data_IF_309703154380
#
_entry.id   IF_309703154380
#
_cell.length_a   1.000
_cell.length_b   1.000
_cell.length_c   1.000
_cell.angle_alpha   90.00
_cell.angle_beta   90.00
_cell.angle_gamma   90.00
#
_symmetry.space_group_name_H-M   'P 1'
#
loop_
_entity.id
_entity.type
_entity.pdbx_description
1 polymer ?
#
# COMPACT_ATOMS: atom_id res chain seq x y z
N UNK A 1 -21.21 21.77 1.05
CA UNK A 1 -20.35 20.68 1.92
C UNK A 1 -18.95 21.46 2.40
N UNK A 2 -18.14 21.73 3.52
CA UNK A 2 -16.72 21.62 3.83
C UNK A 2 -15.96 19.87 3.28
N UNK A 3 -15.10 20.22 2.70
CA UNK A 3 -14.31 18.73 2.13
C UNK A 3 -13.97 18.35 3.49
N UNK A 4 -13.73 16.70 4.03
CA UNK A 4 -13.64 15.85 4.94
C UNK A 4 -12.36 15.02 4.28
N UNK A 5 -11.51 15.24 5.06
CA UNK A 5 -10.19 14.78 4.38
C UNK A 5 -10.19 13.30 5.19
N UNK A 6 -11.03 13.14 6.47
CA UNK A 6 -11.01 11.49 7.20
C UNK A 6 -12.01 11.17 7.04
N UNK A 7 -12.97 10.79 6.09
CA UNK A 7 -14.15 10.15 5.96
C UNK A 7 -14.19 8.37 6.76
N UNK A 8 -15.15 8.60 7.55
CA UNK A 8 -14.81 7.23 8.38
C UNK A 8 -16.68 6.70 8.62
N UNK A 9 -16.50 5.93 8.97
CA UNK A 9 -17.57 4.91 8.64
C UNK A 9 -17.79 3.79 10.32
N UNK A 10 -18.84 3.71 10.90
CA UNK A 10 -18.69 2.82 12.11
C UNK A 10 -18.59 1.54 11.57
N UNK A 11 -18.24 0.43 12.65
CA UNK A 11 -18.32 -0.68 12.51
C UNK A 11 -19.91 -0.75 12.78
N UNK A 12 -20.12 -2.10 11.72
CA UNK A 12 -21.60 -3.23 11.76
C UNK A 12 -22.12 -3.27 13.71
N UNK A 13 -20.59 -4.28 14.26
CA UNK A 13 -20.54 -4.51 15.71
C UNK A 13 -19.40 -4.77 15.74
N UNK A 14 -19.30 -4.84 17.24
CA UNK A 14 -18.15 -4.55 17.94
C UNK A 14 -17.54 -3.03 18.14
N UNK A 15 -16.70 -2.91 18.77
CA UNK A 15 -15.95 -1.60 18.47
C UNK A 15 -13.98 -1.70 18.66
N UNK A 16 -13.80 -0.88 18.30
CA UNK A 16 -12.46 -0.83 18.25
C UNK A 16 -11.64 -0.69 19.42
N UNK A 17 -10.40 -1.84 19.46
CA UNK A 17 -10.15 -2.07 21.05
C UNK A 17 -8.66 -0.93 20.70
N UNK A 18 -7.97 -0.45 21.70
CA UNK A 18 -6.85 0.63 21.63
C UNK A 18 -5.89 -0.36 22.80
N UNK A 19 -4.54 -0.31 22.37
CA UNK A 19 -3.55 -0.49 23.38
C UNK A 19 -3.08 -2.28 23.42
N UNK A 20 -2.15 -2.68 23.43
CA UNK A 20 -1.31 -3.84 24.29
C UNK A 20 -2.19 -4.74 25.21
N UNK A 21 -3.21 -4.17 26.02
CA UNK A 21 -3.60 -4.58 27.06
C UNK A 21 -4.90 -5.42 26.82
N UNK A 22 -5.74 -5.02 25.84
CA UNK A 22 -6.25 -5.28 24.96
C UNK A 22 -6.31 -6.78 23.77
N UNK A 23 -5.04 -6.35 23.13
CA UNK A 23 -4.45 -7.54 22.82
C UNK A 23 -4.10 -8.65 23.72
N UNK A 24 -3.18 -8.82 24.57
CA UNK A 24 -3.19 -9.54 25.89
C UNK A 24 -4.62 -10.22 25.96
N UNK A 25 -5.39 -9.25 26.72
CA UNK A 25 -6.54 -10.08 26.91
C UNK A 25 -7.12 -10.83 26.13
N UNK A 26 -7.19 -10.60 24.65
CA UNK A 26 -8.06 -11.21 23.49
C UNK A 26 -7.06 -12.75 23.73
N UNK A 27 -5.98 -12.96 23.74
CA UNK A 27 -4.95 -13.75 24.16
C UNK A 27 -5.32 -14.89 25.20
N UNK A 28 -5.66 -14.12 26.38
CA UNK A 28 -5.64 -14.85 27.80
C UNK A 28 -7.18 -15.59 27.71
N UNK A 29 -8.47 -14.67 26.51
CA UNK A 29 -9.20 -15.11 26.63
C UNK A 29 -9.47 -16.38 25.52
N UNK A 30 -8.77 -16.71 24.77
CA UNK A 30 -8.60 -17.67 23.71
C UNK A 30 -7.87 -18.72 23.96
N UNK A 31 -6.88 -18.53 24.99
CA UNK A 31 -5.89 -19.05 24.93
C UNK A 31 -5.11 -20.44 23.97
N UNK A 32 -4.87 -19.90 22.91
CA UNK A 32 -4.25 -20.45 21.76
C UNK A 32 -3.29 -21.24 22.40
N UNK A 33 -2.68 -22.67 21.70
CA UNK A 33 -1.70 -23.20 21.66
C UNK A 33 -0.39 -22.38 20.85
N UNK A 34 -1.15 -21.84 19.84
CA UNK A 34 0.11 -20.91 19.11
C UNK A 34 -0.63 -20.02 18.29
N UNK A 35 -0.83 -18.94 18.41
CA UNK A 35 -0.63 -17.66 17.37
C UNK A 35 0.38 -17.10 16.47
N UNK A 36 -0.76 -17.44 15.57
CA UNK A 36 -0.04 -16.38 13.98
C UNK A 36 -0.20 -14.90 14.16
N UNK A 37 0.74 -14.11 14.01
CA UNK A 37 0.42 -12.27 13.58
C UNK A 37 1.48 -12.59 12.39
N UNK A 38 0.29 -12.11 11.03
CA UNK A 38 1.06 -12.03 9.86
C UNK A 38 1.19 -10.53 9.66
N UNK A 39 1.63 -10.06 8.77
CA UNK A 39 2.22 -8.43 8.52
C UNK A 39 2.93 -8.59 7.13
N UNK A 40 3.01 -7.11 6.68
CA UNK A 40 4.03 -6.86 5.92
C UNK A 40 5.37 -6.73 6.27
N UNK A 41 6.53 -6.92 5.28
CA UNK A 41 7.99 -6.62 6.11
C UNK A 41 8.09 -5.23 6.64
N UNK A 42 7.37 -4.28 6.28
CA UNK A 42 7.74 -3.23 6.34
C UNK A 42 7.65 -2.45 7.65
N UNK A 43 6.91 -3.39 8.35
CA UNK A 43 6.70 -3.28 10.00
C UNK A 43 7.28 -3.08 10.97
N UNK A 44 6.94 -2.50 12.26
CA UNK A 44 8.23 -2.10 13.58
C UNK A 44 7.91 -3.59 14.00
N UNK A 45 8.03 -4.72 13.51
CA UNK A 45 7.61 -5.53 14.22
C UNK A 45 8.79 -6.19 16.29
N UNK A 46 9.62 -5.39 16.09
CA UNK A 46 10.32 -5.32 17.13
C UNK A 46 9.56 -4.67 18.30
N UNK A 47 9.29 -3.73 17.77
CA UNK A 47 8.17 -2.90 19.09
C UNK A 47 6.92 -3.60 19.32
N UNK A 48 6.41 -4.08 18.31
CA UNK A 48 4.94 -4.29 18.28
C UNK A 48 4.83 -5.48 19.30
N UNK A 49 5.74 -6.60 18.86
CA UNK A 49 5.84 -7.98 19.56
C UNK A 49 6.76 -7.74 20.96
N UNK A 50 7.91 -7.01 21.32
CA UNK A 50 7.75 -6.15 22.88
C UNK A 50 6.82 -5.76 23.05
N UNK A 51 6.15 -5.32 22.97
CA UNK A 51 5.11 -4.57 24.07
C UNK A 51 3.82 -5.60 24.32
N UNK A 52 3.63 -6.76 23.27
CA UNK A 52 2.81 -7.97 23.04
C UNK A 52 3.08 -8.81 24.28
N UNK A 53 4.67 -9.20 24.36
CA UNK A 53 5.53 -9.81 25.47
C UNK A 53 5.41 -9.40 26.58
N UNK A 54 5.38 -8.03 26.92
CA UNK A 54 5.18 -7.47 28.33
C UNK A 54 4.24 -7.70 28.60
N UNK A 55 2.86 -7.48 27.65
CA UNK A 55 1.75 -7.22 28.56
C UNK A 55 1.25 -9.14 29.03
N UNK A 56 1.42 -9.83 27.96
CA UNK A 56 1.24 -11.16 28.12
C UNK A 56 2.17 -11.70 29.28
N UNK A 57 3.12 -11.32 29.63
CA UNK A 57 3.83 -11.97 31.08
C UNK A 57 3.59 -10.90 32.34
N UNK A 58 2.81 -9.91 32.01
CA UNK A 58 2.14 -9.79 32.86
C UNK A 58 1.04 -10.23 33.30
N UNK A 59 0.56 -10.68 32.68
CA UNK A 59 -0.53 -12.05 33.01
C UNK A 59 -0.72 -12.79 33.46
N UNK A 60 1.08 -13.36 33.66
CA UNK A 60 1.30 -14.79 34.09
C UNK A 60 1.06 -15.75 32.80
N UNK A 61 1.10 -15.09 31.67
CA UNK A 61 1.00 -15.79 30.45
C UNK A 61 3.12 -15.77 29.95
N UNK A 62 3.71 -17.03 29.83
CA UNK A 62 4.43 -16.62 29.06
C UNK A 62 4.91 -17.42 27.44
N UNK A 63 5.49 -16.32 26.84
CA UNK A 63 5.20 -16.54 25.08
C UNK A 63 6.19 -17.14 25.14
N UNK A 64 6.51 -17.98 24.33
CA UNK A 64 7.99 -18.37 23.36
C UNK A 64 7.62 -17.33 21.47
N UNK A 65 8.10 -16.52 22.09
CA UNK A 65 8.19 -16.07 20.24
C UNK A 65 9.44 -16.70 19.14
N UNK A 66 8.64 -16.46 17.96
CA UNK A 66 9.04 -17.25 16.79
C UNK A 66 8.84 -16.49 15.70
N UNK A 67 10.03 -16.40 15.04
CA UNK A 67 10.21 -15.22 14.29
C UNK A 67 10.14 -15.35 12.89
N UNK A 68 9.40 -15.56 12.15
CA UNK A 68 9.07 -16.44 10.71
C UNK A 68 9.77 -15.75 9.49
N UNK A 69 10.84 -14.96 9.88
CA UNK A 69 11.68 -13.95 8.84
C UNK A 69 12.96 -14.83 8.93
N UNK A 70 12.93 -15.69 9.92
CA UNK A 70 13.83 -16.92 10.30
C UNK A 70 14.23 -18.33 9.29
N UNK A 71 13.17 -18.38 8.67
CA UNK A 71 12.78 -19.18 7.63
C UNK A 71 12.66 -18.93 6.46
N UNK A 72 13.01 -17.45 6.29
CA UNK A 72 12.87 -17.51 4.60
C UNK A 72 14.75 -17.67 4.30
N UNK A 73 14.25 -17.93 3.28
CA UNK A 73 15.89 -18.07 1.75
C UNK A 73 16.48 -17.12 2.39
N UNK A 74 17.74 -17.40 1.88
CA UNK A 74 18.34 -16.38 2.14
C UNK A 74 18.19 -14.97 1.29
N UNK A 75 18.78 -14.08 1.22
CA UNK A 75 18.75 -13.14 0.18
C UNK A 75 18.86 -13.57 -0.70
N UNK A 76 20.08 -13.62 -1.00
CA UNK A 76 21.00 -14.10 -2.29
C UNK A 76 19.44 -14.70 -3.04
N UNK A 77 19.16 -16.00 -2.63
CA UNK A 77 18.11 -17.13 -2.96
C UNK A 77 16.55 -16.45 -3.20
N UNK A 78 16.44 -15.20 -2.81
CA UNK A 78 15.53 -14.64 -2.56
C UNK A 78 15.13 -13.69 -4.28
N UNK A 79 16.39 -13.26 -3.71
CA UNK A 79 16.65 -12.27 -5.29
C UNK A 79 17.13 -13.40 -6.37
N UNK A 80 17.40 -14.56 -6.35
CA UNK A 80 17.16 -15.56 -7.70
C UNK A 80 15.93 -15.98 -8.22
N UNK A 81 15.28 -15.94 -7.06
CA UNK A 81 13.63 -16.51 -7.43
C UNK A 81 12.84 -15.64 -7.85
N UNK A 82 13.09 -14.03 -7.49
CA UNK A 82 12.47 -13.20 -7.92
C UNK A 82 13.27 -12.33 -9.22
N UNK A 83 14.00 -12.68 -9.62
CA UNK A 83 14.75 -12.28 -10.91
C UNK A 83 13.83 -12.03 -12.21
N UNK A 84 12.62 -12.79 -11.99
CA UNK A 84 11.86 -12.41 -13.24
C UNK A 84 11.21 -10.65 -12.90
N UNK A 85 11.12 -10.23 -12.34
CA UNK A 85 11.00 -9.09 -11.97
C UNK A 85 12.03 -7.72 -12.25
N UNK A 86 12.99 -8.31 -13.13
CA UNK A 86 13.92 -7.23 -12.97
C UNK A 86 13.87 -6.93 -13.92
N UNK A 87 13.49 -5.77 -14.57
CA UNK A 87 14.09 -5.16 -16.01
C UNK A 87 15.48 -4.85 -16.20
N UNK A 88 16.19 -5.23 -17.25
CA UNK A 88 17.66 -4.97 -17.89
C UNK A 88 17.97 -3.83 -18.00
N UNK A 89 18.61 -2.49 -17.12
CA UNK A 89 18.76 -1.32 -17.08
C UNK A 89 17.74 -0.37 -16.58
N UNK A 90 16.84 -0.94 -15.72
CA UNK A 90 15.95 0.44 -15.48
C UNK A 90 15.65 0.47 -14.35
N UNK A 91 16.75 1.50 -13.41
CA UNK A 91 16.34 1.38 -11.91
C UNK A 91 15.09 2.02 -11.28
N UNK A 92 13.76 2.06 -11.97
CA UNK A 92 12.36 2.69 -11.54
C UNK A 92 11.64 1.32 -11.85
N UNK A 93 11.54 0.61 -12.71
CA UNK A 93 10.44 -0.14 -12.94
C UNK A 93 10.88 -1.97 -12.90
N UNK A 94 10.01 -2.49 -13.06
CA UNK A 94 9.54 -3.90 -12.47
C UNK A 94 8.89 -4.62 -13.43
N UNK A 95 9.35 -5.93 -13.55
CA UNK A 95 8.13 -6.77 -13.42
C UNK A 95 6.87 -7.38 -12.28
N UNK A 96 5.86 -7.16 -12.12
CA UNK A 96 5.22 -7.84 -11.32
C UNK A 96 5.87 -9.72 -10.98
N UNK A 97 5.77 -9.53 -9.74
CA UNK A 97 6.52 -11.01 -9.23
C UNK A 97 4.55 -11.89 -8.78
N UNK A 98 4.39 -13.00 -9.83
CA UNK A 98 3.00 -13.73 -9.58
C UNK A 98 3.12 -14.86 -8.67
N UNK A 99 4.83 -14.93 -7.85
CA UNK A 99 5.19 -16.90 -7.26
C UNK A 99 4.50 -16.10 -6.01
N UNK A 100 4.10 -17.38 -5.14
CA UNK A 100 3.29 -17.12 -3.69
C UNK A 100 4.21 -16.66 -2.53
N UNK A 101 3.92 -16.57 -1.87
CA UNK A 101 4.82 -15.91 -0.41
C UNK A 101 5.23 -17.29 0.13
N UNK A 102 4.95 -18.50 -0.11
CA UNK A 102 5.73 -19.62 0.64
C UNK A 102 7.22 -19.88 -0.60
N UNK A 103 6.96 -19.43 -1.82
CA UNK A 103 8.04 -19.87 -2.74
C UNK A 103 9.08 -19.22 -2.02
N UNK A 104 9.04 -18.07 -1.31
CA UNK A 104 10.24 -17.36 -0.31
C UNK A 104 10.79 -17.92 0.82
N UNK A 105 10.73 -19.11 1.27
CA UNK A 105 10.78 -19.89 1.82
C UNK A 105 12.08 -20.78 1.88
N UNK A 106 12.86 -21.05 2.70
CA UNK A 106 13.98 -22.22 2.51
C UNK A 106 13.25 -23.62 2.07
N UNK A 107 12.20 -24.40 2.92
CA UNK A 107 11.40 -25.12 3.01
C UNK A 107 10.36 -24.57 3.25
N UNK A 108 8.73 -25.13 2.62
CA UNK A 108 7.12 -24.64 2.81
C UNK A 108 6.84 -24.95 4.98
N UNK A 109 7.01 -23.97 5.09
CA UNK A 109 5.98 -23.55 6.61
C UNK A 109 5.06 -25.11 6.94
N UNK A 110 5.75 -25.65 8.03
CA UNK A 110 4.75 -26.71 8.44
C UNK A 110 4.17 -26.46 10.00
N UNK A 111 5.21 -26.89 10.88
CA UNK A 111 5.56 -26.68 12.51
C UNK A 111 6.35 -25.96 12.71
N UNK A 112 5.88 -24.77 12.88
CA UNK A 112 7.04 -23.65 13.88
C UNK A 112 6.61 -24.12 15.20
N UNK A 113 5.89 -25.00 15.75
CA UNK A 113 5.39 -24.76 17.54
C UNK A 113 6.81 -25.98 17.73
N UNK A 114 6.50 -26.10 19.08
CA UNK A 114 7.93 -26.62 19.63
C UNK A 114 7.54 -28.23 19.93
N UNK A 115 9.22 -28.70 19.86
CA UNK A 115 9.11 -30.03 20.14
C UNK A 115 8.81 -30.03 21.98
N UNK A 116 8.75 -31.36 22.18
CA UNK A 116 7.81 -31.83 23.52
C UNK A 116 8.33 -30.92 24.81
N UNK A 117 9.23 -29.92 25.05
CA UNK A 117 10.12 -29.82 25.92
C UNK A 117 9.90 -28.45 26.18
N UNK A 118 8.93 -28.00 26.13
CA UNK A 118 9.02 -26.80 26.50
C UNK A 118 7.99 -26.08 27.49
N UNK A 119 8.25 -25.12 28.57
CA UNK A 119 7.54 -24.28 29.54
C UNK A 119 6.85 -23.57 29.10
N UNK A 120 6.83 -22.95 28.15
CA UNK A 120 6.11 -22.20 27.65
C UNK A 120 4.33 -22.38 27.30
N UNK A 121 3.37 -21.38 27.58
CA UNK A 121 1.88 -21.55 27.44
C UNK A 121 1.81 -20.93 26.21
N UNK A 122 2.39 -20.67 25.26
CA UNK A 122 1.70 -20.01 24.24
C UNK A 122 3.21 -19.69 23.20
N UNK A 123 2.64 -19.80 21.39
CA UNK A 123 3.82 -19.77 21.05
C UNK A 123 3.18 -18.68 19.75
N UNK A 124 4.20 -17.57 19.71
CA UNK A 124 4.11 -16.27 18.88
C UNK A 124 4.54 -16.10 17.56
N UNK A 125 3.86 -17.15 16.21
CA UNK A 125 4.74 -16.93 15.38
C UNK A 125 4.73 -15.01 14.33
N UNK A 126 5.60 -15.07 14.69
CA UNK A 126 5.08 -13.34 13.80
C UNK A 126 6.32 -13.00 12.95
N UNK A 127 5.73 -12.30 12.23
CA UNK A 127 6.13 -11.63 11.04
C UNK A 127 5.54 -11.98 9.43
N UNK A 128 6.11 -11.51 8.44
CA UNK A 128 5.53 -11.94 7.00
C UNK A 128 5.46 -13.23 6.80
N UNK A 129 4.39 -14.06 6.58
CA UNK A 129 3.96 -15.50 6.36
C UNK A 129 3.40 -16.16 7.22
N UNK A 130 3.86 -15.93 8.49
CA UNK A 130 3.52 -16.89 9.96
C UNK A 130 2.43 -17.30 9.88
N UNK A 131 1.40 -16.90 9.02
CA UNK A 131 0.01 -17.66 8.58
C UNK A 131 0.47 -18.92 7.96
N UNK A 132 1.41 -19.00 7.09
CA UNK A 132 1.74 -20.35 6.58
C UNK A 132 2.21 -21.47 7.51
N UNK A 133 2.46 -21.23 8.68
CA UNK A 133 2.41 -22.19 10.04
C UNK A 133 1.28 -22.85 10.44
N UNK A 134 1.22 -23.68 11.23
CA UNK A 134 -0.15 -24.38 11.59
C UNK A 134 -0.32 -23.43 13.09
N UNK A 135 -1.84 -22.93 13.26
CA UNK A 135 -2.12 -21.93 14.28
C UNK A 135 -3.02 -22.18 14.68
N UNK A 136 -3.43 -22.00 15.73
CA UNK A 136 -4.85 -22.63 16.57
C UNK A 136 -5.81 -20.55 16.17
N UNK A 137 -4.72 -19.91 15.99
CA UNK A 137 -5.23 -18.09 16.53
C UNK A 137 -4.58 -17.68 15.33
N UNK A 138 -5.49 -16.52 13.86
CA UNK A 138 -4.95 -15.42 13.04
C UNK A 138 -5.02 -14.73 13.36
N UNK A 139 -4.05 -13.63 13.68
CA UNK A 139 -4.18 -12.14 13.82
C UNK A 139 -3.32 -11.52 12.26
N UNK A 140 -3.81 -10.50 11.65
CA UNK A 140 -2.81 -9.64 10.71
C UNK A 140 -2.84 -8.06 11.46
N UNK A 141 -1.34 -8.16 11.28
CA UNK A 141 -0.91 -6.16 11.60
C UNK A 141 -0.55 -6.07 10.02
N UNK A 142 -1.36 -5.17 10.09
CA UNK A 142 -1.36 -3.91 8.68
C UNK A 142 -0.75 -2.99 9.27
N UNK A 143 -0.46 -2.22 7.72
CA UNK A 143 0.67 -0.79 7.69
C UNK A 143 0.33 -0.58 6.54
N UNK A 144 -0.35 0.61 6.45
CA UNK A 144 -0.27 1.19 5.45
C UNK A 144 0.24 1.68 4.08
N UNK A 145 0.67 1.39 3.23
CA UNK A 145 1.21 0.83 1.87
C UNK A 145 2.17 2.69 1.87
N UNK A 146 1.25 3.79 1.68
CA UNK A 146 1.67 5.06 2.24
C UNK A 146 2.68 4.93 3.33
N UNK A 147 2.54 4.91 3.96
CA UNK A 147 3.28 4.54 5.12
C UNK A 147 4.79 3.82 5.02
N UNK A 148 4.52 2.67 5.06
CA UNK A 148 5.31 1.25 4.20
C UNK A 148 6.72 1.80 2.76
N UNK A 149 5.83 2.81 1.99
CA UNK A 149 7.03 3.61 0.89
C UNK A 149 7.72 4.71 1.57
N UNK A 150 7.03 5.26 2.03
CA UNK A 150 7.54 6.41 2.78
C UNK A 150 8.79 5.68 3.53
N UNK A 151 8.73 4.86 4.70
CA UNK A 151 9.23 4.17 5.49
C UNK A 151 10.82 3.64 4.83
N UNK A 152 10.56 2.61 3.58
CA UNK A 152 11.46 2.35 2.76
C UNK A 152 11.85 3.67 1.69
N UNK A 153 11.75 4.73 1.73
CA UNK A 153 12.13 6.02 0.60
C UNK A 153 13.12 6.78 1.70
N UNK A 154 12.96 6.40 3.30
CA UNK A 154 13.59 7.29 4.08
C UNK A 154 14.90 5.94 5.09
N UNK A 155 14.93 4.78 4.06
CA UNK A 155 15.69 3.79 4.63
C UNK A 155 15.24 2.70 6.08
N UNK A 156 14.59 3.52 6.46
CA UNK A 156 14.08 2.73 7.95
C UNK A 156 13.52 1.52 7.83
N UNK A 157 12.87 1.27 6.32
CA UNK A 157 12.38 -0.13 6.42
C UNK A 157 13.00 -0.60 5.26
N UNK A 158 13.23 -2.61 5.28
CA UNK A 158 14.13 -2.97 4.14
C UNK A 158 12.66 -3.41 3.27
N UNK A 159 13.10 -4.45 2.78
CA UNK A 159 12.40 -5.19 1.30
C UNK A 159 11.97 -6.45 2.15
N UNK A 160 11.49 -7.38 1.67
CA UNK A 160 10.94 -8.76 2.17
C UNK A 160 11.76 -9.77 2.36
N UNK A 161 12.80 -10.16 3.32
CA UNK A 161 13.63 -11.30 3.33
C UNK A 161 14.96 -10.36 3.09
N UNK A 162 14.91 -9.13 3.07
CA UNK A 162 16.06 -8.46 2.76
C UNK A 162 17.06 -7.95 4.32
N UNK A 163 18.08 -8.41 4.47
CA UNK A 163 18.82 -7.97 6.01
C UNK A 163 18.66 -7.24 6.38
N UNK A 164 18.43 -7.10 8.20
CA UNK A 164 18.44 -6.23 9.00
C UNK A 164 19.30 -4.90 8.49
N UNK A 165 18.94 -3.88 8.19
CA UNK A 165 20.13 -2.71 8.19
C UNK A 165 20.25 -1.95 6.73
N UNK A 166 20.18 -2.78 5.93
CA UNK A 166 20.40 -2.42 4.11
C UNK A 166 19.18 -1.71 3.75
N UNK A 167 19.17 -1.05 2.94
CA UNK A 167 17.93 0.07 2.53
C UNK A 167 17.22 -0.79 1.80
N UNK A 168 15.58 -0.50 1.59
CA UNK A 168 15.18 -1.13 0.87
C UNK A 168 15.09 -0.83 -0.50
N UNK A 169 14.40 -1.18 -1.37
CA UNK A 169 13.80 -0.24 -3.35
C UNK A 169 12.69 -0.55 -3.24
N UNK A 170 12.24 0.84 -3.52
CA UNK A 170 10.80 1.20 -3.86
C UNK A 170 10.57 0.18 -5.30
N UNK A 171 11.32 0.05 -5.80
CA UNK A 171 10.96 -0.84 -7.25
C UNK A 171 11.00 -2.35 -6.48
N UNK A 172 11.49 -2.70 -5.95
CA UNK A 172 11.40 -4.33 -5.67
C UNK A 172 10.01 -3.63 -4.62
N UNK A 173 9.78 -2.95 -3.45
CA UNK A 173 8.55 -3.26 -2.90
C UNK A 173 7.24 -2.79 -4.23
N UNK A 174 6.94 -2.13 -5.28
CA UNK A 174 6.21 -2.13 -5.73
C UNK A 174 6.12 -3.24 -6.71
N UNK A 175 6.87 -4.06 -7.41
CA UNK A 175 7.71 -4.86 -8.02
C UNK A 175 7.59 -6.40 -7.87
N UNK A 176 7.70 -6.61 -6.56
CA UNK A 176 7.59 -7.76 -5.47
C UNK A 176 6.84 -7.77 -4.59
N UNK A 177 7.56 -7.37 -3.09
CA UNK A 177 6.85 -7.19 -2.02
C UNK A 177 5.23 -7.19 -1.77
N UNK A 178 5.15 -6.01 -1.96
CA UNK A 178 3.39 -5.69 -2.36
C UNK A 178 2.12 -6.50 -2.90
N UNK A 179 3.11 -7.15 -4.50
CA UNK A 179 2.08 -8.28 -5.24
C UNK A 179 2.09 -9.69 -4.53
N UNK A 180 3.37 -10.14 -3.35
CA UNK A 180 3.05 -11.50 -2.71
C UNK A 180 2.37 -11.49 -2.22
N UNK A 181 2.44 -9.74 -1.08
CA UNK A 181 2.33 -9.98 0.52
C UNK A 181 0.15 -9.55 0.17
N UNK A 182 0.42 -8.89 -0.85
CA UNK A 182 -1.27 -9.38 -1.15
C UNK A 182 -2.04 -9.90 -1.60
N UNK A 183 -1.45 -10.72 -2.23
CA UNK A 183 -1.87 -12.13 -2.70
C UNK A 183 -2.06 -13.03 -1.15
N UNK A 184 -0.90 -13.13 -0.32
CA UNK A 184 -1.07 -13.56 0.31
C UNK A 184 -2.20 -13.26 1.98
N UNK A 185 -2.31 -11.48 1.72
CA UNK A 185 -3.38 -11.04 2.62
C UNK A 185 -4.94 -11.50 2.66
N UNK A 186 -4.88 -11.40 0.74
CA UNK A 186 -6.08 -11.68 0.61
C UNK A 186 -6.74 -13.39 0.84
N UNK A 187 -5.76 -14.52 0.80
CA UNK A 187 -6.13 -15.92 1.45
C UNK A 187 -6.46 -15.55 2.75
N UNK A 188 -6.20 -14.76 3.64
CA UNK A 188 -6.49 -14.46 5.27
C UNK A 188 -7.14 -14.08 5.57
N UNK A 189 -7.95 -13.29 5.06
CA UNK A 189 -8.82 -12.12 5.14
C UNK A 189 -10.40 -12.86 5.56
N UNK A 190 -10.82 -14.10 5.26
CA UNK A 190 -11.78 -15.07 5.38
C UNK A 190 -11.85 -15.88 6.94
N UNK A 191 -10.39 -15.61 7.71
CA UNK A 191 -10.42 -16.69 8.53
C UNK A 191 -9.40 -16.09 9.41
N UNK A 192 -9.23 -14.32 9.33
CA UNK A 192 -8.58 -13.90 10.28
C UNK A 192 -9.92 -13.45 11.70
N UNK A 193 -9.24 -13.56 13.10
CA UNK A 193 -9.83 -13.07 14.24
C UNK A 193 -9.62 -12.28 14.87
N UNK A 194 -8.74 -11.58 13.94
CA UNK A 194 -8.26 -9.81 14.60
C UNK A 194 -7.38 -9.71 13.50
N UNK A 195 -7.78 -8.13 12.97
CA UNK A 195 -6.97 -7.13 12.50
C UNK A 195 -6.51 -6.14 12.91
N UNK A 196 -5.36 -5.74 13.10
CA UNK A 196 -4.72 -4.81 13.64
C UNK A 196 -4.10 -3.27 12.85
N UNK A 197 -4.67 -2.40 13.36
CA UNK A 197 -3.69 -1.42 12.28
C UNK A 197 -2.41 -0.77 13.19
N UNK A 198 -1.47 -1.16 12.96
CA UNK A 198 0.25 -0.34 13.42
C UNK A 198 0.40 0.95 12.61
N UNK A 199 -0.48 1.52 11.84
CA UNK A 199 -0.01 3.08 12.03
C UNK A 199 0.64 3.68 13.20
N UNK A 200 0.16 3.56 14.41
CA UNK A 200 0.93 3.69 15.60
C UNK A 200 1.16 2.74 16.54
N UNK A 201 2.43 2.64 16.21
CA UNK A 201 3.11 0.96 16.61
C UNK A 201 3.10 0.70 18.19
N UNK A 202 3.01 1.64 19.23
CA UNK A 202 3.29 1.98 20.49
C UNK A 202 1.52 1.68 20.90
N UNK A 203 0.99 2.18 20.05
CA UNK A 203 -1.20 2.22 20.60
C UNK A 203 -1.85 1.56 19.44
N UNK A 204 -1.21 0.23 19.18
CA UNK A 204 -2.09 -0.57 18.14
C UNK A 204 -3.52 -0.58 18.17
N UNK A 205 -4.41 -0.45 17.11
CA UNK A 205 -5.67 -0.28 17.70
C UNK A 205 -5.99 -1.75 16.56
N UNK A 206 -7.11 -2.28 16.78
CA UNK A 206 -7.36 -3.85 16.29
C UNK A 206 -9.18 -3.88 16.23
N UNK A 207 -9.38 -4.51 15.89
CA UNK A 207 -11.09 -5.11 15.70
C UNK A 207 -11.34 -6.44 15.18
N UNK A 208 -11.77 -6.90 15.68
CA UNK A 208 -12.50 -8.51 15.40
C UNK A 208 -12.44 -8.35 13.85
N UNK A 209 -12.10 -9.88 13.35
CA UNK A 209 -12.16 -10.18 11.74
C UNK A 209 -13.92 -10.39 11.59
N UNK A 210 -14.48 -10.72 12.00
CA UNK A 210 -16.03 -10.78 12.18
C UNK A 210 -16.51 -9.85 11.58
N UNK A 211 -16.27 -8.54 12.78
CA UNK A 211 -16.79 -6.93 12.89
C UNK A 211 -15.58 -6.53 11.27
N UNK A 212 -14.26 -7.08 11.14
CA UNK A 212 -14.02 -6.35 9.63
C UNK A 212 -14.99 -7.20 8.34
N UNK A 213 -14.90 -7.81 8.69
CA UNK A 213 -15.59 -8.25 7.51
C UNK A 213 -17.25 -8.38 7.05
N UNK A 214 -18.00 -7.59 8.29
CA UNK A 214 -19.39 -7.45 8.09
C UNK A 214 -19.49 -6.12 7.76
N UNK A 215 -18.31 -5.40 8.31
CA UNK A 215 -18.06 -3.79 8.08
C UNK A 215 -17.89 -3.63 6.64
N UNK A 216 -17.04 -4.27 5.93
CA UNK A 216 -16.65 -4.46 4.58
C UNK A 216 -17.91 -4.24 3.80
N UNK A 217 -18.43 -5.62 3.70
CA UNK A 217 -19.34 -5.85 3.31
C UNK A 217 -20.75 -5.18 3.23
N UNK A 218 -21.40 -4.27 4.45
CA UNK A 218 -21.90 -2.99 4.84
C UNK A 218 -21.65 -1.73 3.52
N UNK A 219 -20.10 -1.81 4.08
CA UNK A 219 -19.77 -0.71 2.81
C UNK A 219 -20.17 -0.57 1.26
N UNK A 220 -19.59 -1.74 1.03
CA UNK A 220 -19.80 -2.22 -0.33
C UNK A 220 -21.43 -2.34 -0.96
N UNK A 221 -21.89 -2.13 -0.33
CA UNK A 221 -23.47 -1.89 -0.63
C UNK A 221 -24.01 -0.25 0.00
N UNK A 222 -22.97 0.61 0.05
CA UNK A 222 -23.12 1.85 0.16
C UNK A 222 -22.26 3.39 -0.61
N UNK A 223 -22.32 4.41 -1.01
CA UNK A 223 -21.51 4.98 -1.83
C UNK A 223 -20.47 5.32 0.06
N UNK A 224 -19.48 4.96 -0.60
CA UNK A 224 -18.01 5.73 0.36
C UNK A 224 -17.01 6.43 -0.56
N UNK A 225 -16.05 6.75 0.43
CA UNK A 225 -14.86 7.65 0.31
C UNK A 225 -14.09 7.17 0.61
N UNK A 226 -12.64 6.82 0.50
CA UNK A 226 -11.59 6.64 0.73
C UNK A 226 -11.07 7.29 1.62
N UNK A 227 -9.90 7.26 2.37
CA UNK A 227 -9.10 8.44 3.57
C UNK A 227 -8.07 8.64 2.27
N UNK A 228 -8.25 10.32 1.95
CA UNK A 228 -7.07 10.66 0.72
C UNK A 228 -5.69 10.61 1.16
N UNK A 229 -4.66 10.95 0.43
CA UNK A 229 -3.88 11.29 0.52
C UNK A 229 -3.01 12.26 0.00
N UNK A 230 -2.12 13.11 0.67
CA UNK A 230 -1.72 14.61 -0.17
C UNK A 230 -0.21 14.26 -0.19
N UNK A 231 0.65 14.91 -1.47
CA UNK A 231 1.54 14.62 -1.40
C UNK A 231 2.19 15.94 -2.20
N UNK A 232 3.34 16.25 -1.51
CA UNK A 232 4.10 17.20 -2.17
C UNK A 232 4.73 17.15 -3.51
N UNK A 233 5.03 18.17 -4.40
CA UNK A 233 5.93 17.79 -5.92
C UNK A 233 6.60 18.61 -6.24
N UNK A 234 7.51 18.70 -7.10
CA UNK A 234 8.24 19.73 -7.82
C UNK A 234 7.66 20.74 -8.43
N UNK A 235 6.11 20.36 -8.69
CA UNK A 235 5.00 20.72 -9.56
C UNK A 235 4.07 21.33 -9.13
N UNK A 236 3.97 21.18 -7.45
CA UNK A 236 2.66 21.64 -6.39
C UNK A 236 2.45 22.84 -6.34
N UNK A 237 1.43 23.20 -6.07
CA UNK A 237 0.96 24.34 -5.81
C UNK A 237 0.57 24.67 -4.32
N UNK A 238 -0.35 25.58 -4.13
CA UNK A 238 -0.95 26.20 -2.83
C UNK A 238 -2.67 25.69 -2.86
N UNK A 239 -3.70 25.88 -4.02
CA UNK A 239 -4.78 25.56 -4.28
C UNK A 239 -5.72 24.76 -3.44
N UNK A 240 -5.04 23.15 -3.31
CA UNK A 240 -5.25 22.51 -2.64
C UNK A 240 -5.51 22.99 -0.68
N UNK A 241 -4.60 23.32 -0.14
CA UNK A 241 -4.33 23.50 1.59
C UNK A 241 -5.70 24.79 1.07
N UNK A 242 -5.30 26.25 0.44
CA UNK A 242 -6.12 26.59 0.58
C UNK A 242 -7.53 26.64 0.24
N UNK A 243 -8.13 25.82 -0.75
CA UNK A 243 -9.43 25.41 -0.77
C UNK A 243 -10.24 24.32 0.03
N UNK A 244 -9.40 23.29 0.59
CA UNK A 244 -9.40 21.93 0.93
C UNK A 244 -9.29 22.33 1.98
N UNK A 245 -8.59 23.31 3.06
CA UNK A 245 -8.37 23.22 4.48
C UNK A 245 -7.57 22.45 4.16
N UNK A 246 -6.43 21.75 4.31
CA UNK A 246 -5.76 20.71 4.44
C UNK A 246 -4.48 21.42 4.90
N UNK A 247 -3.90 21.22 6.27
CA UNK A 247 -3.31 21.20 7.26
C UNK A 247 -2.09 20.39 7.20
N UNK A 248 -0.55 21.35 6.37
CA UNK A 248 0.09 19.85 6.19
C UNK A 248 2.02 20.93 6.95
N UNK A 249 2.76 20.33 7.23
CA UNK A 249 4.00 21.31 6.72
C UNK A 249 5.08 21.20 5.66
N UNK A 250 4.65 20.67 4.94
CA UNK A 250 4.70 20.58 3.50
C UNK A 250 5.18 21.89 2.79
N UNK A 251 6.36 22.25 1.83
CA UNK A 251 5.88 23.25 1.30
C UNK A 251 5.04 23.49 0.53
N UNK A 252 4.70 22.73 -0.48
CA UNK A 252 3.24 23.02 -1.44
C UNK A 252 2.46 21.45 -1.11
N UNK A 253 1.72 21.30 -2.18
CA UNK A 253 0.88 20.36 -2.91
C UNK A 253 0.84 20.09 -4.41
N UNK A 254 1.38 18.86 -4.69
CA UNK A 254 1.02 18.47 -5.88
C UNK A 254 -0.12 17.57 -6.28
N UNK A 255 -0.13 16.70 -5.61
CA UNK A 255 -1.22 15.34 -5.48
C UNK A 255 -2.55 15.51 -4.50
N UNK A 256 -3.66 15.19 -4.72
CA UNK A 256 -4.39 14.54 -3.61
C UNK A 256 -5.06 12.98 -3.86
N UNK A 257 -4.47 12.38 -3.41
CA UNK A 257 -5.07 10.64 -3.78
C UNK A 257 -6.50 10.65 -3.40
N UNK A 258 -7.40 10.61 -3.97
CA UNK A 258 -8.65 10.72 -3.59
C UNK A 258 -9.24 9.26 -3.29
N UNK A 259 -8.84 8.65 -4.53
CA UNK A 259 -9.11 7.15 -4.69
C UNK A 259 -7.94 6.27 -5.56
N UNK A 260 -7.41 5.45 -5.23
CA UNK A 260 -5.97 4.82 -5.48
C UNK A 260 -6.20 3.43 -4.48
N UNK A 261 -6.97 2.69 -5.58
CA UNK A 261 -7.16 0.96 -4.04
C UNK A 261 -6.01 0.55 -4.01
N UNK A 262 -4.85 0.43 -5.07
CA UNK A 262 -3.04 0.48 -4.09
C UNK A 262 -3.08 1.42 -3.28
N UNK A 263 -3.16 2.24 -2.44
CA UNK A 263 -2.48 2.95 -1.65
C UNK A 263 -3.66 3.78 -0.95
N UNK A 264 -4.77 3.65 -0.80
CA UNK A 264 -5.77 4.70 -0.37
C UNK A 264 -6.56 3.34 0.85
N UNK A 265 -6.59 3.94 1.97
CA UNK A 265 -7.19 3.55 3.17
C UNK A 265 -9.06 3.67 3.19
N UNK A 266 -9.23 3.23 4.64
CA UNK A 266 -11.03 3.24 4.96
C UNK A 266 -10.81 3.77 6.44
N UNK A 267 -11.55 4.23 6.61
CA UNK A 267 -10.97 4.53 8.12
C UNK A 267 -12.66 4.10 8.89
N UNK A 268 -12.12 2.74 9.64
CA UNK A 268 -13.63 2.40 10.24
C UNK A 268 -13.60 2.24 12.13
N UNK A 269 -14.67 2.81 12.72
CA UNK A 269 -14.54 2.91 14.06
C UNK A 269 -15.45 4.51 13.95
N UNK A 270 -15.80 4.70 15.27
CA UNK A 270 -16.73 6.31 16.15
C UNK A 270 -15.33 6.83 16.55
N UNK A 271 -15.17 6.84 17.43
CA UNK A 271 -13.90 7.66 18.80
C UNK A 271 -12.67 6.58 18.14
N UNK A 272 -12.35 5.52 18.55
CA UNK A 272 -11.05 4.99 18.10
C UNK A 272 -11.36 4.62 16.82
N UNK A 273 -10.36 4.25 15.67
CA UNK A 273 -10.66 4.20 14.45
C UNK A 273 -9.29 3.09 14.15
N UNK A 274 -9.20 2.02 13.10
CA UNK A 274 -8.32 1.31 12.18
C UNK A 274 -8.34 2.17 11.32
N UNK A 275 -7.07 2.13 10.55
CA UNK A 275 -6.91 2.02 8.92
C UNK A 275 -7.00 1.03 8.45
N UNK A 276 -8.11 0.63 7.54
CA UNK A 276 -8.22 -0.59 6.14
C UNK A 276 -7.94 0.20 4.84
N UNK A 277 -6.79 -1.11 4.50
CA UNK A 277 -6.84 -0.43 3.01
C UNK A 277 -7.85 -0.97 1.93
N UNK A 278 -8.06 0.20 1.23
CA UNK A 278 -8.86 0.07 0.16
C UNK A 278 -9.03 -1.54 -0.82
N UNK A 279 -7.88 -1.98 -1.11
CA UNK A 279 -7.37 -3.19 -1.28
C UNK A 279 -8.39 -4.23 -0.47
N UNK A 280 -8.42 -4.46 0.91
CA UNK A 280 -8.99 -5.04 1.39
C UNK A 280 -10.36 -5.21 1.52
N UNK A 281 -10.96 -4.28 0.70
CA UNK A 281 -12.29 -3.59 0.53
C UNK A 281 -12.55 -4.74 -1.14
N UNK A 282 -11.34 -4.66 -1.66
CA UNK A 282 -11.38 -5.26 -2.94
C UNK A 282 -11.30 -6.75 -2.90
N UNK A 283 -10.67 -6.93 -2.30
CA UNK A 283 -10.43 -8.79 -1.92
C UNK A 283 -11.61 -9.17 -1.67
N UNK A 284 -12.20 -8.32 -0.27
CA UNK A 284 -13.33 -9.20 0.25
C UNK A 284 -14.83 -9.44 -0.72
N UNK A 285 -15.32 -7.92 -1.30
CA UNK A 285 -16.15 -7.71 -1.49
C UNK A 285 -15.81 -6.98 -2.97
N UNK A 286 -14.81 -7.02 -3.66
CA UNK A 286 -14.87 -6.21 -4.93
C UNK A 286 -15.97 -6.64 -6.16
N UNK A 287 -17.00 -8.37 -6.10
CA UNK A 287 -17.94 -8.10 -7.01
C UNK A 287 -18.65 -7.58 -6.63
N UNK A 288 -18.94 -7.53 -5.39
CA UNK A 288 -20.19 -6.41 -5.29
C UNK A 288 -19.60 -4.68 -5.40
N UNK A 289 -18.67 -4.28 -5.24
CA UNK A 289 -18.40 -3.11 -5.52
C UNK A 289 -18.07 -3.16 -7.16
N UNK A 290 -17.55 -3.59 -7.67
CA UNK A 290 -17.50 -4.08 -8.91
C UNK A 290 -18.48 -4.24 -9.96
N UNK A 291 -19.26 -4.86 -9.91
CA UNK A 291 -20.59 -6.02 -10.40
C UNK A 291 -19.97 -7.21 -10.88
N UNK A 292 -20.49 -7.94 -11.48
CA UNK A 292 -19.81 -9.83 -11.71
C UNK A 292 -18.67 -9.09 -13.43
N UNK A 293 -18.99 -8.55 -13.93
CA UNK A 293 -18.58 -7.63 -15.21
C UNK A 293 -17.40 -7.59 -15.22
N UNK A 294 -17.81 -6.21 -14.51
CA UNK A 294 -15.69 -5.32 -13.79
C UNK A 294 -14.58 -6.45 -13.34
N UNK A 295 -15.52 -7.13 -12.38
CA UNK A 295 -15.05 -7.87 -11.37
C UNK A 295 -14.27 -9.22 -11.74
N UNK A 296 -14.71 -10.11 -13.04
CA UNK A 296 -14.11 -10.95 -13.63
C UNK A 296 -12.95 -9.96 -14.78
N UNK A 297 -13.05 -8.95 -15.12
CA UNK A 297 -12.09 -8.54 -15.87
C UNK A 297 -10.84 -7.78 -15.40
N UNK A 298 -11.27 -6.84 -13.87
CA UNK A 298 -10.03 -6.19 -13.11
C UNK A 298 -10.21 -6.97 -11.62
N UNK A 299 -10.44 -8.33 -11.78
CA UNK A 299 -9.90 -8.44 -10.24
C UNK A 299 -10.35 -7.90 -8.99
N UNK A 300 -9.35 -7.57 -8.44
CA UNK A 300 -9.57 -7.15 -7.17
C UNK A 300 -8.91 -5.52 -7.02
N UNK A 301 -8.49 -4.89 -8.41
CA UNK A 301 -8.26 -3.74 -8.81
C UNK A 301 -9.89 -3.08 -9.67
N UNK A 302 -10.01 -2.09 -8.64
CA UNK A 302 -10.72 -0.83 -8.60
C UNK A 302 -10.14 0.55 -10.01
N UNK A 303 -10.88 -0.17 -11.63
CA UNK A 303 -10.21 0.51 -12.47
C UNK A 303 -10.21 2.14 -12.60
N UNK A 304 -10.30 2.05 -12.05
CA UNK A 304 -10.44 4.30 -12.20
C UNK A 304 -9.82 4.81 -10.76
N UNK A 305 -8.68 5.44 -11.44
CA UNK A 305 -7.89 6.44 -10.02
C UNK A 305 -8.78 7.88 -9.93
N UNK A 306 -8.83 8.40 -9.04
CA UNK A 306 -9.37 9.52 -8.56
C UNK A 306 -8.49 10.75 -7.76
N UNK A 307 -7.64 11.50 -8.52
CA UNK A 307 -6.93 12.54 -8.00
C UNK A 307 -6.95 14.09 -8.31
N UNK A 308 -6.76 14.90 -6.95
CA UNK A 308 -6.18 16.29 -7.67
C UNK A 308 -5.35 16.48 -7.80
N UNK A 309 -5.01 17.38 -9.38
CA UNK A 309 -3.61 18.11 -9.33
C UNK A 309 -3.20 19.47 -9.25
N UNK A 310 -2.62 19.93 -8.52
CA UNK A 310 -2.58 21.61 -7.94
C UNK A 310 -1.42 21.99 -9.18
N UNK A 311 -1.45 22.37 -9.92
CA UNK A 311 0.01 23.56 -9.94
C UNK A 311 -0.39 25.00 -10.07
N UNK A 312 -1.24 25.41 -9.52
CA UNK A 312 -1.99 26.94 -8.86
C UNK A 312 -0.96 27.31 -7.86
N UNK A 313 0.08 28.03 -8.78
CA UNK A 313 1.15 28.87 -8.08
C UNK A 313 2.51 27.91 -7.91
N UNK A 314 2.63 26.94 -8.45
CA UNK A 314 3.12 25.64 -8.61
C UNK A 314 4.16 25.50 -10.28
N UNK A 315 4.38 24.78 -10.65
CA UNK A 315 5.07 24.53 -12.19
C UNK A 315 4.67 23.54 -12.93
N UNK A 316 5.24 23.34 -14.23
CA UNK A 316 4.47 22.69 -14.97
C UNK A 316 5.01 21.00 -14.60
N UNK A 317 3.78 20.08 -15.27
CA UNK A 317 4.02 18.67 -14.82
C UNK A 317 5.01 18.10 -15.89
N UNK A 318 5.76 17.29 -15.38
CA UNK A 318 6.69 16.31 -16.94
C UNK A 318 5.98 16.15 -17.81
N UNK A 319 6.49 16.44 -18.87
CA UNK A 319 6.02 15.22 -20.26
C UNK A 319 6.50 13.71 -20.64
N UNK A 320 5.00 13.56 -20.56
CA UNK A 320 4.09 12.22 -20.34
C UNK A 320 3.69 11.40 -21.57
N UNK A 321 4.46 9.81 -21.01
CA UNK A 321 3.58 9.59 -22.42
C UNK A 321 3.47 7.74 -21.48
N UNK A 322 1.88 7.61 -21.64
CA UNK A 322 1.58 5.68 -20.75
C UNK A 322 1.83 5.01 -21.99
N UNK A 323 2.23 3.99 -21.77
CA UNK A 323 2.36 2.44 -22.58
C UNK A 323 1.39 2.11 -23.06
N UNK A 324 1.14 1.59 -24.08
CA UNK A 324 0.24 0.84 -24.46
C UNK A 324 -0.09 -0.51 -23.44
N UNK A 325 -1.59 -1.00 -23.51
CA UNK A 325 -2.03 -2.55 -22.50
C UNK A 325 -1.58 -2.99 -22.64
N UNK A 326 -0.95 -3.62 -24.16
CA UNK A 326 0.60 -4.93 -24.61
C UNK A 326 1.43 -4.61 -23.99
N UNK A 327 2.14 -3.56 -24.00
CA UNK A 327 3.58 -3.08 -23.59
C UNK A 327 3.36 -3.21 -22.02
N UNK A 328 2.43 -2.80 -21.51
CA UNK A 328 2.15 -2.89 -19.68
C UNK A 328 2.15 -4.50 -19.67
N UNK A 329 1.36 -5.51 -20.30
CA UNK A 329 0.99 -6.66 -19.89
C UNK A 329 2.82 -7.24 -20.45
N UNK A 330 3.18 -7.20 -21.14
CA UNK A 330 4.53 -7.75 -21.74
C UNK A 330 5.28 -7.29 -20.86
N UNK A 331 5.49 -6.27 -20.72
CA UNK A 331 6.54 -5.40 -19.87
C UNK A 331 6.70 -5.86 -18.64
N UNK A 332 5.63 -5.18 -18.08
CA UNK A 332 5.28 -4.86 -16.38
C UNK A 332 4.45 -6.19 -15.95
N UNK A 333 3.99 -7.21 -16.67
CA UNK A 333 2.53 -7.89 -16.52
C UNK A 333 1.38 -7.38 -15.38
N UNK A 334 1.44 -6.14 -16.10
CA UNK A 334 0.19 -5.46 -15.49
C UNK A 334 -0.62 -5.50 -17.08
N UNK A 335 -2.01 -5.84 -16.27
CA UNK A 335 -3.10 -6.19 -17.25
C UNK A 335 -3.87 -5.11 -17.77
N UNK A 336 -3.46 -3.98 -17.61
CA UNK A 336 -4.19 -2.37 -17.64
C UNK A 336 -3.15 -1.30 -18.27
N UNK A 337 -3.41 -0.30 -18.63
CA UNK A 337 -2.57 1.02 -18.83
C UNK A 337 -3.49 1.30 -18.46
N UNK A 338 -2.39 3.18 -18.06
CA UNK A 338 -3.22 4.14 -17.73
C UNK A 338 -3.39 5.39 -19.05
N UNK A 339 -4.63 5.08 -18.93
CA UNK A 339 -5.75 6.22 -19.36
C UNK A 339 -5.96 7.19 -18.46
N UNK A 340 -6.02 8.94 -19.07
CA UNK A 340 -6.77 9.30 -18.30
C UNK A 340 -7.26 10.69 -18.94
N UNK A 341 -7.93 10.96 -18.09
CA UNK A 341 -9.04 12.25 -18.42
C UNK A 341 -8.77 13.42 -17.46
N UNK A 342 -8.72 14.61 -17.86
CA UNK A 342 -8.43 15.94 -17.29
C UNK A 342 -9.55 16.87 -17.12
N UNK A 343 -10.30 17.17 -15.77
CA UNK A 343 -11.33 17.98 -15.51
C UNK A 343 -10.51 18.89 -15.38
N UNK A 344 -11.00 20.47 -15.86
CA UNK A 344 -10.06 21.56 -15.67
C UNK A 344 -10.80 22.59 -14.33
N UNK A 345 -10.64 22.29 -13.35
CA UNK A 345 -11.70 23.41 -12.10
C UNK A 345 -10.92 24.46 -11.63
N UNK A 346 -10.17 24.88 -11.84
CA UNK A 346 -9.64 25.99 -12.12
C UNK A 346 -8.95 26.34 -12.57
N UNK A 347 -8.41 27.78 -13.29
CA UNK A 347 -7.18 27.87 -14.38
C UNK A 347 -6.72 29.54 -14.03
N UNK A 348 -5.36 29.74 -14.35
CA UNK A 348 -5.02 31.32 -14.83
C UNK A 348 -5.60 31.68 -16.14
N UNK A 349 -5.55 33.08 -16.21
CA UNK A 349 -5.26 33.64 -17.41
C UNK A 349 -4.06 32.81 -18.32
N UNK A 350 -4.57 32.62 -19.65
CA UNK A 350 -3.07 32.41 -20.37
C UNK A 350 -2.47 31.08 -19.89
N UNK A 351 -3.04 30.24 -18.90
CA UNK A 351 -2.66 28.86 -18.82
C UNK A 351 -2.89 27.84 -19.96
N UNK A 352 -2.07 26.71 -20.32
CA UNK A 352 -1.99 26.10 -21.35
C UNK A 352 -1.54 24.74 -21.05
N UNK A 353 -2.27 23.92 -21.72
CA UNK A 353 -2.15 22.36 -22.07
C UNK A 353 -1.16 21.62 -22.90
N UNK A 354 -0.02 21.14 -23.28
CA UNK A 354 0.53 20.04 -23.98
C UNK A 354 -0.25 18.66 -24.12
N UNK A 355 -0.52 18.66 -25.36
CA UNK A 355 -1.01 17.22 -25.97
C UNK A 355 -1.04 17.21 -27.21
N UNK A 356 -0.30 16.05 -27.14
CA UNK A 356 0.18 15.24 -28.75
C UNK A 356 1.14 16.11 -29.46
N UNK A 357 2.13 15.51 -30.21
CA UNK A 357 3.25 15.86 -30.63
C UNK A 357 2.65 16.42 -32.04
N UNK A 358 3.33 17.47 -32.17
CA UNK A 358 2.88 18.34 -33.68
C UNK A 358 3.10 17.35 -35.08
N UNK A 359 2.30 17.39 -36.17
CA UNK A 359 2.45 16.88 -37.49
C UNK A 359 4.03 17.26 -37.92
N UNK A 360 4.35 18.27 -37.71
CA UNK A 360 5.76 18.96 -38.49
C UNK A 360 6.83 18.70 -37.28
N UNK A 361 6.53 18.09 -36.39
CA UNK A 361 7.95 17.83 -35.01
C UNK A 361 8.58 17.06 -35.76
N UNK A 362 10.10 17.57 -35.39
CA UNK A 362 11.29 17.01 -35.33
C UNK A 362 11.62 15.94 -34.01
N UNK A 363 11.41 14.49 -34.94
CA UNK A 363 11.53 13.82 -33.23
C UNK A 363 12.56 13.63 -32.77
N UNK A 364 13.81 13.59 -33.87
CA UNK A 364 15.51 13.38 -33.96
C UNK A 364 15.79 14.77 -32.66
N UNK A 365 15.89 15.60 -33.09
CA UNK A 365 15.90 16.82 -32.00
C UNK A 365 14.80 16.70 -30.97
N UNK A 366 13.89 16.34 -31.12
CA UNK A 366 12.90 16.41 -29.70
C UNK A 366 13.64 15.54 -28.74
N UNK A 367 13.86 14.39 -29.14
CA UNK A 367 15.47 13.20 -28.07
C UNK A 367 15.91 13.59 -28.08
N UNK A 368 17.05 14.01 -28.79
CA UNK A 368 18.29 14.70 -28.56
C UNK A 368 18.06 16.04 -27.08
N UNK A 369 17.52 16.94 -27.40
CA UNK A 369 16.80 18.18 -26.47
C UNK A 369 16.55 17.36 -25.39
N UNK A 370 15.41 16.41 -25.18
CA UNK A 370 14.91 15.74 -24.02
C UNK A 370 16.30 15.00 -23.66
N UNK A 371 17.23 14.65 -24.10
CA UNK A 371 18.41 13.80 -23.57
C UNK A 371 19.08 14.77 -22.48
N UNK A 372 19.39 16.25 -23.20
CA UNK A 372 19.93 16.98 -22.50
C UNK A 372 19.58 17.67 -21.60
N UNK A 373 18.35 18.18 -21.56
CA UNK A 373 17.43 18.90 -20.35
C UNK A 373 17.57 17.65 -19.20
N UNK A 374 17.95 16.59 -19.30
CA UNK A 374 18.07 15.68 -17.80
C UNK A 374 19.17 16.35 -17.19
N UNK A 375 20.43 17.58 -18.07
CA UNK A 375 21.78 17.56 -17.34
C UNK A 375 20.69 19.24 -16.26
N UNK A 376 20.59 19.29 -15.15
CA UNK A 376 20.39 20.77 -14.43
C UNK A 376 20.70 21.58 -15.00
N UNK A 377 20.10 22.46 -15.23
CA UNK A 377 19.52 24.17 -15.70
C UNK A 377 19.55 24.18 -17.41
N UNK A 378 19.44 23.15 -18.14
CA UNK A 378 18.83 22.87 -19.20
C UNK A 378 17.55 22.54 -19.58
N UNK A 379 16.70 23.75 -20.00
CA UNK A 379 15.35 24.01 -20.24
C UNK A 379 14.81 22.81 -21.77
N UNK A 380 13.91 22.35 -21.51
CA UNK A 380 13.17 22.03 -23.01
C UNK A 380 12.35 22.73 -22.89
N UNK A 381 12.17 23.45 -24.42
CA UNK A 381 10.71 24.08 -24.72
C UNK A 381 9.72 23.28 -25.57
N UNK A 382 9.01 22.94 -24.68
CA UNK A 382 7.58 21.94 -25.51
C UNK A 382 6.74 22.58 -26.77
N UNK A 383 6.81 23.59 -26.79
CA UNK A 383 6.03 23.90 -28.04
C UNK A 383 6.28 24.01 -29.18
N UNK A 384 7.95 23.77 -29.46
CA UNK A 384 8.55 23.35 -30.17
C UNK A 384 8.18 22.15 -31.03
N UNK A 385 7.75 20.85 -30.56
CA UNK A 385 7.88 19.68 -30.19
C UNK A 385 5.65 19.37 -30.30
N UNK A 386 5.36 20.18 -29.24
CA UNK A 386 4.09 19.39 -29.17
C UNK A 386 2.77 20.44 -29.43
N UNK A 387 1.56 19.87 -29.15
CA UNK A 387 0.78 21.17 -29.27
C UNK A 387 0.46 21.73 -28.50
N UNK A 388 -0.02 22.75 -28.30
CA UNK A 388 -0.31 23.69 -27.11
C UNK A 388 -2.17 23.96 -27.03
N UNK A 389 -2.67 23.95 -26.34
CA UNK A 389 -4.01 23.77 -26.15
C UNK A 389 -4.32 25.04 -24.74
N UNK A 390 -5.33 25.70 -25.20
CA UNK A 390 -5.66 27.00 -23.99
C UNK A 390 -6.36 26.09 -22.53
N UNK A 391 -5.69 25.90 -21.09
CA UNK A 391 -6.21 25.33 -20.02
C UNK A 391 -7.49 26.12 -20.07
N UNK A 392 -8.99 25.97 -20.43
CA UNK A 392 -10.14 26.66 -20.41
C UNK A 392 -10.71 25.61 -19.08
N UNK A 393 -11.08 26.73 -17.98
CA UNK A 393 -12.04 25.73 -17.04
C UNK A 393 -13.25 25.26 -18.01
N UNK A 394 -13.43 23.61 -17.17
CA UNK A 394 -15.05 23.04 -17.69
C UNK A 394 -16.03 23.70 -16.72
#
# INVERSE_FOLDING_TARGET
MTYDPNPRYPLVEGEVETGFEALADTVARARPRTLAIDGPAALSWAVFIAGLDGELRRRDVTPELVDARRFLASWEEIRRRTAISTLPGDPVFGRIFEGPLVDLFREPPHDAGPGTDTEADIFVIFGPGSALFEHDVLWYADFPKRDSLAAVRRGEAGNLGQPVGDAGSEQRLLFVDWPVLERHKQELLRRLDLYIDLSQPETPRSLAGEALRRSLHELAETPFRTRPTFFPGPWGGQWLRDALGISTDAPNLAWSYELITPESGILLGTDELVEVGFEVLMAAEGERVLGAELAARFGVSFPIRFDYLDTLGGGHLSIQCHPSEEYMRETFGLPYTQHETYYVMVTKPDAEIFLGLREDADLEAFRAEAARAEDPGIELEPERYLQTHPAAQH
#
